data_IF_494371023910
#
_entry.id   IF_494371023910
#
_cell.length_a   1.000
_cell.length_b   1.000
_cell.length_c   1.000
_cell.angle_alpha   90.00
_cell.angle_beta   90.00
_cell.angle_gamma   90.00
#
_symmetry.space_group_name_H-M   'P 1'
#
loop_
_entity.id
_entity.type
_entity.pdbx_description
1 polymer ?
#
# COMPACT_ATOMS: atom_id res chain seq x y z
N UNK A 1 -27.21 -1.97 -11.12
CA UNK A 1 -26.20 -3.26 -10.74
C UNK A 1 -27.21 -4.44 -10.11
N UNK A 2 -27.62 -5.39 -10.92
CA UNK A 2 -28.09 -6.67 -10.03
C UNK A 2 -27.60 -8.00 -10.37
N UNK A 3 -28.09 -8.81 -9.47
CA UNK A 3 -27.53 -10.37 -9.66
C UNK A 3 -28.90 -10.97 -9.77
N UNK A 4 -28.54 -11.80 -10.93
CA UNK A 4 -30.02 -12.66 -11.19
C UNK A 4 -29.39 -14.12 -12.77
N UNK A 5 -30.01 -14.83 -11.46
CA UNK A 5 -29.81 -16.44 -12.38
C UNK A 5 -28.03 -17.24 -12.55
N UNK A 6 -27.10 -16.25 -11.65
CA UNK A 6 -25.54 -16.53 -11.68
C UNK A 6 -25.19 -15.34 -12.48
N UNK A 7 -25.91 -14.24 -13.04
CA UNK A 7 -24.70 -13.01 -14.11
C UNK A 7 -25.50 -11.84 -13.26
N UNK A 8 -24.40 -11.14 -13.86
CA UNK A 8 -24.20 -9.88 -13.37
C UNK A 8 -24.99 -9.10 -14.22
N UNK A 9 -25.80 -8.32 -14.13
CA UNK A 9 -26.78 -7.28 -15.16
C UNK A 9 -26.89 -5.52 -14.53
N UNK A 10 -25.73 -4.76 -15.75
CA UNK A 10 -25.37 -3.42 -15.55
C UNK A 10 -26.30 -2.87 -15.65
N UNK A 11 -26.67 -1.76 -15.63
CA UNK A 11 -27.15 -0.41 -16.32
C UNK A 11 -26.50 0.03 -16.30
N UNK A 12 -25.85 1.19 -16.89
CA UNK A 12 -25.42 2.34 -17.08
C UNK A 12 -26.08 3.76 -16.64
N UNK A 13 -25.42 5.17 -16.57
CA UNK A 13 -26.84 6.25 -16.40
C UNK A 13 -26.75 6.64 -17.84
N UNK A 14 -26.36 6.02 -19.40
CA UNK A 14 -26.34 6.14 -20.76
C UNK A 14 -27.71 4.95 -20.96
N UNK A 15 -28.71 3.92 -19.94
CA UNK A 15 -29.08 3.13 -20.41
C UNK A 15 -28.77 2.10 -21.30
N UNK A 16 -27.43 1.65 -21.02
CA UNK A 16 -26.65 0.96 -21.72
C UNK A 16 -26.77 -0.62 -20.61
N UNK A 17 -27.27 -2.13 -21.32
CA UNK A 17 -27.34 -2.53 -20.48
C UNK A 17 -26.23 -3.63 -21.09
N UNK A 18 -25.57 -4.34 -19.55
CA UNK A 18 -24.28 -5.95 -20.16
C UNK A 18 -24.97 -6.59 -19.27
N UNK A 19 -24.83 -8.08 -19.45
CA UNK A 19 -24.69 -8.92 -19.03
C UNK A 19 -23.60 -9.96 -19.25
N UNK A 20 -23.24 -10.23 -17.71
CA UNK A 20 -21.66 -10.24 -17.59
C UNK A 20 -21.78 -11.90 -16.29
N UNK A 21 -21.48 -13.15 -16.61
CA UNK A 21 -21.44 -14.25 -15.85
C UNK A 21 -20.69 -13.95 -14.64
N UNK A 22 -20.85 -14.23 -13.55
CA UNK A 22 -20.15 -14.19 -12.34
C UNK A 22 -18.79 -15.11 -12.62
N UNK A 23 -18.91 -15.85 -13.39
CA UNK A 23 -17.21 -16.86 -13.00
C UNK A 23 -16.22 -16.25 -14.08
N UNK A 24 -16.60 -15.06 -14.59
CA UNK A 24 -15.68 -14.22 -15.19
C UNK A 24 -15.16 -13.35 -14.75
N UNK A 25 -16.06 -12.83 -13.50
CA UNK A 25 -15.77 -12.07 -12.38
C UNK A 25 -14.31 -12.00 -11.76
N UNK A 26 -13.79 -11.71 -11.62
CA UNK A 26 -12.39 -11.35 -11.22
C UNK A 26 -12.41 -10.46 -9.73
N UNK A 27 -13.59 -9.75 -10.01
CA UNK A 27 -13.20 -8.15 -8.92
C UNK A 27 -14.26 -7.13 -9.08
N UNK A 28 -15.15 -7.11 -8.51
CA UNK A 28 -16.38 -5.82 -8.81
C UNK A 28 -15.36 -5.00 -7.56
N UNK A 29 -15.15 -3.53 -8.27
CA UNK A 29 -15.01 -2.40 -7.42
C UNK A 29 -15.59 -1.21 -7.54
N UNK A 30 -16.19 -1.13 -6.50
CA UNK A 30 -17.82 0.01 -6.37
C UNK A 30 -16.60 1.53 -5.87
N UNK A 31 -15.52 1.12 -6.07
CA UNK A 31 -14.67 2.90 -5.77
C UNK A 31 -15.40 3.45 -6.42
N UNK A 32 -16.40 4.67 -6.44
CA UNK A 32 -16.89 5.61 -6.90
C UNK A 32 -15.70 6.72 -6.50
N UNK A 33 -16.04 7.98 -7.01
CA UNK A 33 -15.70 8.94 -6.54
C UNK A 33 -14.74 9.27 -5.42
N UNK A 34 -14.78 8.20 -4.22
CA UNK A 34 -14.67 8.41 -3.41
C UNK A 34 -13.15 7.48 -2.79
N UNK A 35 -12.59 6.90 -3.68
CA UNK A 35 -11.43 5.90 -3.14
C UNK A 35 -10.51 6.54 -3.79
N UNK A 36 -9.18 6.76 -3.65
CA UNK A 36 -8.21 6.99 -4.14
C UNK A 36 -7.28 6.22 -3.33
N UNK A 37 -6.17 6.10 -4.80
CA UNK A 37 -4.87 4.87 -3.85
C UNK A 37 -3.50 5.40 -3.75
N UNK A 38 -2.95 5.32 -3.02
CA UNK A 38 -1.63 6.47 -2.91
C UNK A 38 -0.57 6.34 -3.70
N UNK A 39 -0.66 4.92 -4.88
CA UNK A 39 0.17 4.92 -6.02
C UNK A 39 -0.06 5.69 -6.72
N UNK A 40 -1.27 6.29 -6.81
CA UNK A 40 -1.71 6.69 -7.67
C UNK A 40 -1.40 8.77 -7.49
N UNK A 41 -1.23 9.46 -6.14
CA UNK A 41 -0.65 10.18 -5.63
C UNK A 41 0.81 10.23 -5.99
N UNK A 42 1.00 11.62 -5.91
CA UNK A 42 2.62 12.59 -5.96
C UNK A 42 2.58 12.50 -4.48
N UNK A 43 4.11 12.21 -3.87
CA UNK A 43 3.82 12.93 -2.20
C UNK A 43 4.33 13.88 -2.67
N UNK A 44 4.58 14.99 -1.79
CA UNK A 44 4.71 16.32 -1.34
C UNK A 44 6.43 16.03 -1.23
N UNK A 45 6.81 15.26 -0.69
CA UNK A 45 8.29 14.94 -0.29
C UNK A 45 8.33 13.52 -0.18
N UNK A 46 9.58 13.10 -0.64
CA UNK A 46 10.03 11.40 -1.07
C UNK A 46 11.84 11.86 -0.27
N UNK A 47 12.22 11.19 1.13
CA UNK A 47 13.07 10.71 1.66
C UNK A 47 13.72 9.85 1.75
N UNK A 48 14.93 9.06 1.64
CA UNK A 48 15.41 7.78 1.47
C UNK A 48 16.93 7.97 2.23
N UNK A 49 17.10 7.53 3.41
CA UNK A 49 18.53 7.73 3.83
C UNK A 49 19.25 6.11 4.04
N UNK A 50 20.53 5.94 3.73
CA UNK A 50 21.27 4.88 3.83
C UNK A 50 21.40 5.01 4.89
N UNK A 51 21.32 3.26 5.86
CA UNK A 51 22.16 3.20 6.82
C UNK A 51 23.50 3.38 7.40
N UNK A 52 24.58 3.43 6.02
CA UNK A 52 25.95 3.22 5.69
C UNK A 52 25.82 4.25 5.03
N UNK A 53 26.42 5.51 4.68
CA UNK A 53 26.79 6.48 4.05
C UNK A 53 26.02 7.25 3.48
N UNK A 54 26.08 8.22 2.54
CA UNK A 54 25.20 9.09 1.48
C UNK A 54 24.63 9.13 1.03
N UNK A 55 23.44 9.59 0.53
CA UNK A 55 22.69 9.14 -0.40
C UNK A 55 22.76 9.72 -1.44
N UNK A 56 23.49 9.32 -2.26
CA UNK A 56 23.63 9.17 -3.82
C UNK A 56 22.26 9.08 -5.01
N UNK A 57 22.72 9.74 -6.26
CA UNK A 57 21.29 9.44 -7.03
C UNK A 57 21.01 8.48 -7.43
N UNK A 58 22.29 7.27 -7.73
CA UNK A 58 21.87 6.08 -8.27
C UNK A 58 21.49 5.16 -7.09
N UNK A 59 21.76 5.37 -5.64
CA UNK A 59 21.04 4.44 -4.42
C UNK A 59 19.95 5.40 -4.68
N UNK A 60 19.37 6.29 -4.71
CA UNK A 60 17.89 7.16 -4.70
C UNK A 60 17.01 6.23 -5.16
N UNK A 61 17.60 5.86 -7.22
CA UNK A 61 16.85 5.90 -7.63
C UNK A 61 16.77 3.71 -7.61
N UNK A 62 17.33 3.30 -6.72
CA UNK A 62 17.22 1.85 -6.79
C UNK A 62 16.55 1.56 -5.70
N UNK A 63 16.84 2.23 -4.56
CA UNK A 63 15.99 2.36 -3.01
C UNK A 63 15.00 2.97 -2.78
N UNK A 64 14.68 3.82 -3.90
CA UNK A 64 13.34 4.77 -3.90
C UNK A 64 11.83 4.08 -3.95
N UNK A 65 10.64 4.30 -3.31
CA UNK A 65 9.73 3.57 -3.41
C UNK A 65 8.88 3.36 -4.63
N UNK A 66 8.38 2.30 -4.82
CA UNK A 66 7.72 1.92 -5.93
C UNK A 66 6.40 2.11 -5.94
N UNK A 67 5.70 2.18 -7.19
CA UNK A 67 4.66 2.11 -7.31
C UNK A 67 4.07 1.15 -8.09
N UNK A 68 2.85 0.47 -8.14
CA UNK A 68 2.04 -0.74 -8.32
C UNK A 68 2.84 -1.99 -8.63
N UNK A 69 4.19 -2.07 -7.81
CA UNK A 69 5.18 -3.05 -8.26
C UNK A 69 6.25 -2.73 -7.35
N UNK A 70 6.73 -4.36 -6.99
CA UNK A 70 7.44 -4.73 -6.41
C UNK A 70 8.84 -4.40 -6.51
N UNK A 71 9.84 -4.60 -5.31
CA UNK A 71 11.33 -3.90 -5.75
C UNK A 71 11.76 -5.30 -6.50
N UNK A 72 11.61 -6.15 -7.02
CA UNK A 72 11.75 -7.37 -7.68
C UNK A 72 11.45 -7.32 -9.21
N UNK A 73 10.30 -6.45 -9.68
CA UNK A 73 9.62 -5.90 -10.42
C UNK A 73 8.67 -6.20 -11.02
N UNK A 74 8.17 -7.52 -10.12
CA UNK A 74 6.42 -7.82 -10.57
C UNK A 74 5.04 -7.57 -9.86
N UNK A 75 4.33 -7.68 -9.83
CA UNK A 75 2.99 -7.27 -8.32
C UNK A 75 3.53 -7.51 -7.23
N UNK A 76 3.05 -6.79 -6.24
CA UNK A 76 3.42 -6.39 -5.18
C UNK A 76 2.97 -8.08 -4.35
N UNK A 77 3.77 -8.88 -3.65
CA UNK A 77 3.30 -10.11 -3.14
C UNK A 77 3.87 -10.38 -1.39
N UNK A 78 2.70 -10.51 -1.01
CA UNK A 78 2.49 -11.09 0.41
C UNK A 78 2.64 -11.90 0.76
N UNK A 79 3.03 -13.00 1.68
CA UNK A 79 2.82 -14.54 2.03
C UNK A 79 1.89 -14.61 3.17
N UNK A 80 0.60 -15.24 3.27
CA UNK A 80 0.05 -15.68 4.13
C UNK A 80 0.86 -17.66 4.70
N UNK A 81 0.63 -17.35 6.43
CA UNK A 81 0.66 -19.07 6.96
C UNK A 81 0.45 -20.00 5.82
N UNK A 82 1.38 -21.37 5.49
CA UNK A 82 1.32 -22.08 4.14
C UNK A 82 1.97 -21.92 3.46
N UNK A 83 2.31 -20.99 3.41
CA UNK A 83 2.95 -20.69 2.15
C UNK A 83 2.59 -19.81 0.52
N UNK A 84 0.81 -19.58 1.14
CA UNK A 84 -0.11 -18.95 -0.35
C UNK A 84 0.65 -17.31 -0.43
N UNK A 85 0.56 -17.34 -1.38
CA UNK A 85 1.00 -16.20 -1.95
C UNK A 85 -0.20 -15.36 -2.75
N UNK A 86 -0.25 -13.82 -1.94
CA UNK A 86 -1.11 -12.79 -2.55
C UNK A 86 -0.89 -11.95 -3.57
N UNK A 87 -1.04 -11.67 -4.52
CA UNK A 87 -0.73 -10.31 -5.58
C UNK A 87 -1.22 -9.47 -5.37
N UNK A 88 -1.18 -7.94 -5.10
CA UNK A 88 -1.88 -6.97 -5.15
C UNK A 88 -1.20 -6.17 -6.38
N UNK A 89 -2.47 -5.61 -7.39
CA UNK A 89 -1.86 -4.90 -8.25
C UNK A 89 -1.54 -3.32 -7.75
N UNK A 90 -2.30 -2.67 -6.76
CA UNK A 90 -2.82 -1.58 -6.35
C UNK A 90 -1.33 -1.25 -4.74
N UNK A 91 -0.90 -0.35 -4.68
CA UNK A 91 -0.26 -0.02 -3.55
C UNK A 91 1.84 0.11 -3.72
N UNK A 92 1.76 0.26 -2.14
CA UNK A 92 3.64 1.10 -2.58
C UNK A 92 4.58 -0.52 -1.58
N UNK A 93 5.81 -0.39 -2.49
CA UNK A 93 6.77 -1.01 -2.27
C UNK A 93 7.85 0.22 -1.36
N UNK A 94 8.20 -0.28 -0.55
CA UNK A 94 9.21 0.89 0.39
C UNK A 94 10.11 0.31 1.28
N UNK A 95 11.21 0.58 0.63
CA UNK A 95 12.81 -0.01 1.63
C UNK A 95 12.67 1.51 2.99
N UNK A 96 13.58 0.43 3.54
CA UNK A 96 14.04 1.00 4.87
C UNK A 96 15.72 2.13 4.82
N UNK A 97 15.11 3.08 5.03
CA UNK A 97 14.65 4.23 5.80
C UNK A 97 13.80 5.70 4.38
N UNK A 98 12.71 4.72 4.59
CA UNK A 98 12.18 5.79 3.48
C UNK A 98 10.97 6.98 4.28
N UNK A 99 10.85 8.15 4.62
CA UNK A 99 9.58 8.85 4.49
C UNK A 99 8.81 8.96 3.22
N UNK A 100 7.74 8.98 3.09
CA UNK A 100 6.80 9.81 2.47
C UNK A 100 6.31 10.65 3.06
N UNK A 101 5.68 11.86 2.41
CA UNK A 101 4.39 12.66 2.75
C UNK A 101 3.66 13.21 1.58
N UNK A 102 2.17 13.18 2.03
CA UNK A 102 1.30 13.41 1.10
C UNK A 102 0.54 14.46 1.74
N UNK A 103 -0.03 15.31 0.74
CA UNK A 103 -0.81 16.16 1.44
C UNK A 103 -2.01 15.73 1.02
N UNK A 104 -2.71 15.89 2.08
CA UNK A 104 -4.50 15.44 1.85
C UNK A 104 -5.60 16.67 1.73
N UNK A 105 -6.22 16.77 0.98
CA UNK A 105 -7.24 17.69 0.86
C UNK A 105 -8.42 17.23 2.69
N UNK A 106 -9.17 18.08 3.20
CA UNK A 106 -10.23 17.69 4.05
C UNK A 106 -11.14 16.73 3.77
N UNK A 107 -11.29 15.96 2.80
CA UNK A 107 -12.44 15.60 2.64
C UNK A 107 -12.36 14.35 3.03
N UNK A 108 -10.79 13.44 3.06
CA UNK A 108 -10.72 12.17 2.90
C UNK A 108 -10.69 11.48 4.92
N UNK A 109 -11.48 10.85 5.26
CA UNK A 109 -11.88 10.11 6.79
C UNK A 109 -10.85 9.24 6.87
N UNK A 110 -10.96 8.13 5.98
CA UNK A 110 -10.57 6.82 6.60
C UNK A 110 -8.76 6.90 5.10
N UNK A 111 -8.40 5.82 5.91
CA UNK A 111 -6.65 5.80 5.48
C UNK A 111 -6.81 3.96 5.41
N UNK A 112 -6.38 2.77 4.16
CA UNK A 112 -6.67 1.64 4.35
C UNK A 112 -5.27 0.75 4.18
N UNK A 113 -4.88 0.05 4.26
CA UNK A 113 -3.84 -0.55 3.67
C UNK A 113 -3.82 -2.15 4.46
N UNK A 114 -3.51 -3.34 3.43
CA UNK A 114 -2.90 -4.50 3.66
C UNK A 114 -0.80 -4.50 3.78
N UNK A 115 -0.79 -5.09 4.93
CA UNK A 115 0.83 -4.37 5.19
C UNK A 115 1.52 -5.85 5.68
N UNK A 116 2.65 -5.85 4.96
CA UNK A 116 3.52 -7.02 5.05
C UNK A 116 5.10 -7.02 4.58
N UNK A 117 6.14 -7.55 4.63
CA UNK A 117 6.98 -7.82 4.03
C UNK A 117 7.24 -8.51 2.57
N UNK A 118 7.88 -7.97 1.86
CA UNK A 118 7.40 -8.73 -0.06
C UNK A 118 7.98 -10.28 0.34
N UNK A 119 7.05 -11.37 0.13
CA UNK A 119 7.31 -12.33 0.13
C UNK A 119 8.67 -12.97 -0.46
N UNK A 120 9.57 -12.30 -1.12
CA UNK A 120 11.11 -12.55 -0.92
C UNK A 120 11.85 -12.36 -0.05
N UNK A 121 11.69 -11.70 0.34
CA UNK A 121 12.38 -10.95 1.65
C UNK A 121 11.65 -11.67 3.25
N UNK A 122 11.00 -12.44 2.69
CA UNK A 122 10.31 -13.42 4.44
C UNK A 122 11.37 -13.89 5.11
N UNK A 123 11.14 -13.81 6.08
CA UNK A 123 12.03 -14.69 7.12
C UNK A 123 13.26 -13.61 7.68
N UNK A 124 13.44 -12.60 6.74
CA UNK A 124 14.48 -11.75 6.70
C UNK A 124 14.37 -9.91 7.17
N UNK A 125 13.69 -9.64 6.69
CA UNK A 125 13.41 -8.08 6.67
C UNK A 125 13.02 -7.64 8.24
N UNK A 126 12.93 -6.48 8.52
CA UNK A 126 12.38 -6.16 10.17
C UNK A 126 12.88 -4.47 9.84
N UNK A 127 11.09 -3.73 9.91
CA UNK A 127 11.03 -2.26 9.43
C UNK A 127 10.27 -1.93 10.61
N UNK A 128 10.01 -0.94 11.30
CA UNK A 128 9.30 0.06 11.72
C UNK A 128 8.53 0.57 11.39
N UNK A 129 7.40 0.79 10.65
CA UNK A 129 6.25 1.01 10.32
C UNK A 129 5.37 2.17 11.26
N UNK A 130 5.59 3.27 10.72
CA UNK A 130 4.94 4.65 11.40
C UNK A 130 4.34 5.67 9.83
N UNK A 131 2.89 5.66 10.80
CA UNK A 131 1.93 6.42 10.44
C UNK A 131 1.45 8.09 10.92
N UNK A 132 1.46 8.86 10.36
CA UNK A 132 1.81 10.33 11.32
C UNK A 132 0.35 11.17 10.35
N UNK A 133 -0.54 11.19 11.15
CA UNK A 133 -1.20 12.27 10.77
C UNK A 133 -1.44 13.31 11.63
N UNK A 134 -0.66 14.75 10.20
CA UNK A 134 -0.54 16.13 11.49
C UNK A 134 0.92 16.33 12.45
N UNK A 135 1.47 15.58 12.51
CA UNK A 135 2.73 15.42 12.88
C UNK A 135 2.10 14.24 14.61
N UNK A 136 0.88 14.05 14.82
CA UNK A 136 0.35 12.92 15.58
C UNK A 136 0.30 11.40 15.31
N UNK A 137 1.37 10.49 16.07
CA UNK A 137 1.36 9.15 15.79
C UNK A 137 -0.21 8.88 15.27
N UNK A 138 -0.29 8.07 13.91
CA UNK A 138 -1.94 7.24 14.40
C UNK A 138 -1.83 5.49 14.18
N UNK A 139 -0.19 5.43 13.55
CA UNK A 139 0.08 3.41 13.57
C UNK A 139 1.33 3.38 14.20
N UNK A 140 2.19 2.60 15.02
CA UNK A 140 3.15 2.40 15.17
C UNK A 140 3.35 0.87 15.09
N UNK A 141 4.02 0.00 14.14
CA UNK A 141 4.30 -1.50 14.36
C UNK A 141 5.49 -1.71 14.02
N UNK A 142 6.49 -2.57 14.61
CA UNK A 142 7.16 -3.07 13.71
C UNK A 142 6.26 -4.48 12.69
N UNK A 143 7.24 -4.77 11.96
CA UNK A 143 6.95 -5.46 11.01
C UNK A 143 7.68 -6.83 10.47
N UNK A 144 8.11 -7.97 10.53
CA UNK A 144 8.62 -8.92 10.38
C UNK A 144 8.37 -10.03 8.90
N UNK A 145 9.64 -10.13 8.46
CA UNK A 145 9.16 -11.37 7.50
C UNK A 145 8.71 -12.79 8.02
N UNK A 146 8.83 -13.10 9.10
CA UNK A 146 7.74 -14.07 9.83
C UNK A 146 6.60 -13.88 10.06
N UNK A 147 6.40 -12.57 10.16
CA UNK A 147 4.55 -11.62 10.87
C UNK A 147 3.84 -12.05 9.25
N UNK A 148 2.62 -12.82 9.55
CA UNK A 148 1.16 -12.55 8.53
C UNK A 148 1.22 -11.00 8.47
N UNK A 149 0.90 -11.17 6.89
CA UNK A 149 0.09 -9.75 6.62
C UNK A 149 -0.93 -9.22 7.36
N UNK A 150 -1.05 -8.04 7.73
CA UNK A 150 -2.26 -7.19 8.52
C UNK A 150 -2.87 -6.16 7.90
N UNK A 151 -4.16 -6.11 8.18
CA UNK A 151 -4.64 -5.14 7.61
C UNK A 151 -4.96 -3.83 9.04
N UNK A 152 -5.07 -2.25 8.85
CA UNK A 152 -5.19 -1.42 9.05
C UNK A 152 -6.21 -0.49 8.43
N UNK A 153 -6.87 0.01 9.29
CA UNK A 153 -8.08 1.06 9.00
C UNK A 153 -8.11 2.25 9.66
N UNK A 154 -7.44 3.01 9.69
CA UNK A 154 -7.02 4.16 10.26
C UNK A 154 -7.82 5.28 10.06
N UNK A 155 -8.37 6.20 11.03
CA UNK A 155 -9.06 7.65 10.80
C UNK A 155 -8.48 8.39 10.85
N UNK A 156 -8.76 9.18 9.48
CA UNK A 156 -7.56 10.79 8.56
C UNK A 156 -8.51 12.20 8.79
N UNK A 157 -9.84 11.94 9.36
CA UNK A 157 -10.67 12.92 9.37
C UNK A 157 -9.72 14.41 9.98
N UNK A 158 -9.53 15.33 9.09
CA UNK A 158 -8.92 16.34 9.65
C UNK A 158 -7.82 16.49 9.48
N UNK A 159 -6.87 15.20 8.96
CA UNK A 159 -5.73 15.50 7.84
C UNK A 159 -5.43 15.89 7.23
N UNK A 160 -4.34 16.88 7.19
CA UNK A 160 -3.82 17.83 5.66
C UNK A 160 -2.49 16.70 5.13
N UNK A 161 -1.78 16.31 6.49
CA UNK A 161 -0.62 15.82 6.21
C UNK A 161 -0.54 14.57 6.53
N UNK A 162 -0.29 13.84 5.55
CA UNK A 162 0.02 12.11 5.76
C UNK A 162 1.44 11.93 5.77
N UNK A 163 2.04 11.53 6.71
CA UNK A 163 3.31 10.90 6.47
C UNK A 163 3.61 8.84 6.66
N UNK A 164 4.00 8.64 6.08
CA UNK A 164 4.38 7.21 6.77
C UNK A 164 5.89 7.07 6.22
N UNK A 165 6.31 6.52 6.98
CA UNK A 165 7.59 6.31 7.66
C UNK A 165 8.29 4.42 7.92
N UNK A 166 8.67 4.34 6.42
CA UNK A 166 9.40 2.81 7.21
C UNK A 166 10.75 3.39 7.76
N UNK A 167 10.50 2.81 8.41
CA UNK A 167 12.17 3.16 9.63
C UNK A 167 13.27 1.66 9.84
N UNK A 168 14.43 1.47 10.05
CA UNK A 168 15.24 0.58 10.49
C UNK A 168 14.85 -0.06 11.64
N UNK A 169 14.73 -1.36 11.59
CA UNK A 169 14.06 -2.70 12.51
C UNK A 169 15.22 -2.95 13.05
N UNK A 170 15.63 -4.17 13.86
CA UNK A 170 16.92 -5.11 13.78
C UNK A 170 18.03 -4.95 12.61
N UNK A 171 17.27 -5.16 11.33
CA UNK A 171 17.74 -5.50 10.57
C UNK A 171 19.14 -4.71 9.82
N UNK A 172 18.70 -3.65 10.26
CA UNK A 172 19.63 -2.25 9.98
C UNK A 172 19.56 -1.84 8.18
N UNK A 173 18.34 -2.22 7.95
CA UNK A 173 18.16 -2.09 6.02
C UNK A 173 18.11 -3.05 4.92
N UNK A 174 18.49 -4.26 5.79
CA UNK A 174 18.58 -5.61 5.03
C UNK A 174 17.78 -6.01 4.90
N UNK A 175 16.94 -6.78 3.79
CA UNK A 175 16.04 -7.14 3.10
C UNK A 175 14.69 -6.51 3.43
N UNK A 176 14.77 -5.15 3.97
CA UNK A 176 13.59 -4.27 4.75
C UNK A 176 12.66 -3.69 3.36
N UNK A 177 12.15 -4.96 2.33
CA UNK A 177 11.08 -4.74 1.74
C UNK A 177 9.78 -4.73 2.08
N UNK A 178 9.63 -3.52 2.53
CA UNK A 178 7.67 -3.00 3.20
C UNK A 178 7.06 -3.24 1.85
N UNK A 179 5.87 -3.74 2.12
CA UNK A 179 4.73 -3.45 0.81
C UNK A 179 3.94 -3.13 1.57
N UNK A 180 3.38 -2.00 1.05
CA UNK A 180 1.80 -1.34 1.48
C UNK A 180 0.67 -2.14 0.59
N UNK A 181 0.42 -3.06 0.22
CA UNK A 181 -0.49 -3.52 -0.58
C UNK A 181 -2.26 -2.56 -0.42
N UNK A 182 -2.65 -2.24 -1.56
CA UNK A 182 -4.39 -1.54 -1.79
C UNK A 182 -4.31 -0.60 -0.66
N UNK A 183 -3.26 0.55 -0.32
CA UNK A 183 -2.72 1.59 0.40
C UNK A 183 -3.96 2.81 -0.51
N UNK A 184 -4.95 2.58 0.20
CA UNK A 184 -5.65 3.92 -0.30
C UNK A 184 -6.46 4.63 0.71
N UNK A 185 -6.97 5.78 0.25
CA UNK A 185 -7.74 6.65 1.28
C UNK A 185 -9.34 7.08 0.41
N UNK A 186 -10.15 7.16 1.62
CA UNK A 186 -11.50 7.68 1.15
C UNK A 186 -12.15 8.54 1.87
N UNK A 187 -13.19 9.05 0.85
CA UNK A 187 -13.89 10.03 1.69
C UNK A 187 -15.18 9.61 2.73
#
# INVERSE_FOLDING_TARGET
LVLRSGDLHITTSGALNYKLPLVDLAKIDFSSENLTYLSDLDPDSVTWTPFVGKPDPLAKALFGPRRDRSFSGGLLQLSKPGGRELEYRKGLAIQSRTQLVYRLTEQFQRFKATVGLDHRTRGRGNVDLVILGNRRELLRKTVTGLMEPFDFDLDISGIQRLTILVDYGKGKGIQDHLNLCNARITK
#
